data_IF_467318481714
#
_entry.id   IF_467318481714
#
_cell.length_a   1.000
_cell.length_b   1.000
_cell.length_c   1.000
_cell.angle_alpha   90.00
_cell.angle_beta   90.00
_cell.angle_gamma   90.00
#
_symmetry.space_group_name_H-M   'P 1'
#
loop_
_entity.id
_entity.type
_entity.pdbx_description
1 polymer ?
#
# COMPACT_ATOMS: atom_id res chain seq x y z
N UNK A 1 1.50 5.14 -9.89
CA UNK A 1 0.02 5.35 -9.25
C UNK A 1 0.57 4.44 -7.89
N UNK A 2 0.53 3.02 -7.50
CA UNK A 2 0.47 2.19 -6.84
C UNK A 2 1.47 2.18 -6.00
N UNK A 3 2.78 3.06 -6.39
CA UNK A 3 3.97 3.42 -5.13
C UNK A 3 3.47 4.39 -4.27
N UNK A 4 2.21 5.28 -4.61
CA UNK A 4 1.54 6.15 -3.56
C UNK A 4 0.41 5.21 -2.19
N UNK A 5 0.30 4.19 -2.82
CA UNK A 5 -0.76 3.23 -2.12
C UNK A 5 0.28 2.44 -1.26
N UNK A 6 1.56 2.24 -1.41
CA UNK A 6 2.21 1.13 -0.64
C UNK A 6 2.63 2.42 0.47
N UNK A 7 2.82 3.52 0.00
CA UNK A 7 3.48 4.72 1.04
C UNK A 7 2.59 5.50 1.91
N UNK A 8 1.21 5.72 1.61
CA UNK A 8 0.35 6.16 1.93
C UNK A 8 -0.37 6.00 3.45
N UNK A 9 -0.03 4.16 3.63
CA UNK A 9 -0.17 3.75 5.20
C UNK A 9 0.93 4.64 6.34
N UNK A 10 1.69 5.26 5.85
CA UNK A 10 2.89 5.87 6.87
C UNK A 10 2.38 7.33 7.22
N UNK A 11 1.29 8.04 5.52
CA UNK A 11 0.49 9.43 6.07
C UNK A 11 -0.33 9.08 7.01
N UNK A 12 -1.54 8.01 6.50
CA UNK A 12 -2.41 7.69 7.64
C UNK A 12 -2.18 7.18 9.08
N UNK A 13 -1.20 6.48 9.39
CA UNK A 13 -0.69 6.53 10.76
C UNK A 13 -0.45 7.73 11.68
N UNK A 14 0.34 8.98 10.81
CA UNK A 14 0.53 10.19 11.72
C UNK A 14 -1.42 10.54 11.75
N UNK A 15 -1.69 10.67 10.75
CA UNK A 15 -3.45 10.86 10.90
C UNK A 15 -4.19 10.52 11.94
N UNK A 16 -4.38 8.90 11.89
CA UNK A 16 -4.49 8.33 12.45
C UNK A 16 -4.22 8.27 14.44
N UNK A 17 -3.05 8.53 14.47
CA UNK A 17 -2.97 9.40 16.18
C UNK A 17 -3.39 10.68 16.44
N UNK A 18 -3.43 11.46 15.63
CA UNK A 18 -4.22 13.02 15.90
C UNK A 18 -5.37 12.71 15.80
N UNK A 19 -6.46 11.64 14.99
CA UNK A 19 -7.76 11.53 14.62
C UNK A 19 -7.96 10.92 15.81
N UNK A 20 -7.75 9.34 16.48
CA UNK A 20 -7.70 8.83 17.89
C UNK A 20 -7.50 9.22 18.88
N UNK A 21 -6.74 10.71 19.44
CA UNK A 21 -6.93 11.41 20.13
C UNK A 21 -8.01 12.29 20.36
N UNK A 22 -8.61 12.53 19.03
CA UNK A 22 -9.80 14.00 19.23
C UNK A 22 -11.16 12.55 19.35
N UNK A 23 -11.55 11.87 19.16
CA UNK A 23 -12.46 10.99 18.40
C UNK A 23 -11.94 9.67 19.04
N UNK A 24 -11.72 9.52 20.11
CA UNK A 24 -11.05 7.48 20.27
C UNK A 24 -12.58 6.76 20.06
N UNK A 25 -14.12 7.14 20.29
CA UNK A 25 -15.00 6.23 20.14
C UNK A 25 -15.28 6.46 18.35
N UNK A 26 -14.46 6.68 17.81
CA UNK A 26 -14.94 6.76 16.17
C UNK A 26 -13.09 5.96 15.43
N UNK A 27 -12.60 5.44 16.02
CA UNK A 27 -11.12 4.96 15.87
C UNK A 27 -11.21 3.67 14.81
N UNK A 28 -12.61 3.11 14.73
CA UNK A 28 -13.18 1.62 14.27
C UNK A 28 -13.01 2.24 12.61
N UNK A 29 -13.55 4.12 12.23
CA UNK A 29 -13.36 4.16 10.88
C UNK A 29 -12.19 4.31 10.06
N UNK A 30 -11.23 4.40 10.51
CA UNK A 30 -9.68 3.89 10.71
C UNK A 30 -9.48 2.56 9.87
N UNK A 31 -10.55 1.41 9.97
CA UNK A 31 -10.48 0.30 9.57
C UNK A 31 -10.55 0.65 8.02
N UNK A 32 -11.48 1.33 7.16
CA UNK A 32 -11.99 1.74 6.28
C UNK A 32 -10.77 2.05 4.87
N UNK A 33 -9.24 2.05 5.39
CA UNK A 33 -8.02 2.28 4.76
C UNK A 33 -7.80 0.92 4.30
N UNK A 34 -7.48 0.62 5.14
CA UNK A 34 -7.05 -1.41 5.10
C UNK A 34 -8.27 -2.12 4.29
N UNK A 35 -9.20 -2.12 4.48
CA UNK A 35 -10.40 -2.27 3.50
C UNK A 35 -10.49 -1.74 2.11
N UNK A 36 -10.01 -0.52 2.25
CA UNK A 36 -10.08 0.31 0.31
C UNK A 36 -8.40 -0.51 -0.19
N UNK A 37 -7.42 -0.15 0.84
CA UNK A 37 -6.15 -1.30 0.05
C UNK A 37 -6.51 -2.35 -0.36
N UNK A 38 -7.16 -2.98 0.46
CA UNK A 38 -7.36 -4.33 0.25
C UNK A 38 -8.28 -4.59 -1.45
N UNK A 39 -9.15 -3.75 -1.50
CA UNK A 39 -9.79 -3.76 -2.65
C UNK A 39 -8.53 -3.73 -3.75
N UNK A 40 -8.10 -2.26 -3.79
CA UNK A 40 -7.15 -1.89 -4.82
C UNK A 40 -5.81 -3.26 -5.35
N UNK A 41 -5.35 -3.35 -4.10
CA UNK A 41 -4.41 -4.65 -4.14
C UNK A 41 -5.11 -6.19 -4.92
N UNK A 42 -6.56 -6.44 -4.21
CA UNK A 42 -7.13 -7.27 -5.17
C UNK A 42 -7.35 -7.20 -6.80
N UNK A 43 -7.54 -5.86 -7.14
CA UNK A 43 -7.97 -5.42 -8.14
C UNK A 43 -6.57 -6.09 -9.11
N UNK A 44 -5.40 -5.46 -8.46
CA UNK A 44 -3.96 -5.73 -8.71
C UNK A 44 -3.61 -7.46 -9.06
N UNK A 45 -3.93 -8.20 -7.76
CA UNK A 45 -3.64 -9.53 -8.13
C UNK A 45 -4.34 -10.37 -9.55
N UNK A 46 -5.69 -9.88 -9.27
CA UNK A 46 -6.35 -10.11 -10.66
C UNK A 46 -5.22 -9.79 -11.74
N UNK A 47 -5.40 -8.56 -12.07
CA UNK A 47 -4.58 -8.34 -13.47
C UNK A 47 -2.85 -9.20 -13.93
N UNK A 48 -2.04 -9.33 -12.34
CA UNK A 48 -1.10 -9.98 -12.45
C UNK A 48 -1.36 -11.28 -12.98
N UNK A 49 -2.25 -12.08 -12.53
CA UNK A 49 -2.48 -13.30 -12.60
C UNK A 49 -3.04 -13.61 -14.49
N UNK A 50 -3.58 -12.77 -14.82
CA UNK A 50 -3.50 -12.56 -16.69
C UNK A 50 -2.78 -11.65 -17.22
N UNK A 51 -1.60 -11.14 -16.98
CA UNK A 51 -0.66 -10.15 -17.35
C UNK A 51 0.77 -10.18 -17.37
N UNK A 52 0.86 -11.18 -16.50
CA UNK A 52 2.31 -10.65 -15.66
C UNK A 52 2.84 -9.79 -14.74
N UNK A 53 3.58 -10.03 -13.46
CA UNK A 53 3.93 -9.10 -12.85
C UNK A 53 4.33 -7.65 -13.17
N UNK A 54 3.96 -6.08 -12.56
CA UNK A 54 4.39 -4.97 -12.38
C UNK A 54 5.68 -5.11 -11.67
N UNK A 55 6.61 -3.85 -12.26
CA UNK A 55 7.78 -3.49 -12.12
C UNK A 55 7.66 -1.81 -11.60
N UNK A 56 7.61 -1.18 -10.47
CA UNK A 56 7.77 0.14 -10.36
C UNK A 56 8.96 0.27 -9.61
N UNK A 57 9.81 1.33 -10.39
CA UNK A 57 10.99 1.93 -10.19
C UNK A 57 11.05 3.25 -9.65
N UNK A 58 11.12 3.50 -8.35
CA UNK A 58 11.13 5.19 -7.56
C UNK A 58 12.73 5.36 -7.92
N UNK A 59 13.59 5.91 -8.28
CA UNK A 59 14.42 6.44 -7.63
C UNK A 59 14.45 7.36 -6.59
N UNK A 60 15.56 7.07 -5.52
CA UNK A 60 15.61 6.89 -3.93
C UNK A 60 16.97 7.74 -3.91
N UNK A 61 18.26 7.16 -4.07
CA UNK A 61 19.44 7.49 -4.16
C UNK A 61 20.25 7.23 -5.28
N UNK A 62 19.95 7.76 -6.52
CA UNK A 62 20.61 7.40 -7.71
C UNK A 62 22.08 7.81 -7.75
N UNK A 63 22.72 8.80 -6.92
CA UNK A 63 23.70 8.89 -6.79
C UNK A 63 24.36 8.04 -6.24
N UNK A 64 24.28 6.83 -5.79
CA UNK A 64 24.38 5.68 -4.79
C UNK A 64 24.32 4.69 -5.87
N UNK A 65 23.21 4.58 -6.79
CA UNK A 65 22.56 3.35 -7.47
C UNK A 65 21.37 2.87 -6.73
N UNK A 66 20.81 4.10 -6.20
CA UNK A 66 19.47 2.59 -5.11
C UNK A 66 18.12 3.89 -5.14
N UNK A 67 17.52 2.55 -6.49
CA UNK A 67 15.97 2.59 -6.31
C UNK A 67 15.07 1.54 -5.22
N UNK A 68 14.29 2.40 -5.56
CA UNK A 68 12.81 1.64 -4.17
C UNK A 68 12.25 0.74 -5.63
N UNK A 69 12.16 -0.08 -5.66
CA UNK A 69 11.57 -1.45 -6.79
C UNK A 69 10.94 -1.83 -6.02
N UNK A 70 9.45 -1.89 -6.53
CA UNK A 70 8.27 -2.97 -6.00
C UNK A 70 7.94 -3.38 -7.10
N UNK A 71 7.62 -4.64 -6.94
CA UNK A 71 7.47 -6.07 -7.73
C UNK A 71 6.14 -6.57 -7.20
N UNK A 72 5.19 -6.23 -7.89
CA UNK A 72 4.08 -6.31 -7.66
C UNK A 72 3.70 -8.00 -8.58
N UNK A 73 4.46 -9.27 -7.94
CA UNK A 73 3.92 -10.28 -8.29
C UNK A 73 2.69 -11.12 -7.58
N UNK A 74 2.38 -12.01 -8.40
CA UNK A 74 1.04 -12.59 -7.71
C UNK A 74 1.31 -13.16 -6.02
N UNK A 75 2.61 -13.59 -5.84
CA UNK A 75 2.72 -13.97 -4.01
C UNK A 75 3.06 -12.90 -3.88
N UNK A 76 3.80 -11.95 -4.09
CA UNK A 76 3.89 -10.39 -2.87
C UNK A 76 2.42 -9.66 -3.21
N UNK A 77 1.52 -10.04 -4.05
CA UNK A 77 0.53 -9.00 -3.88
C UNK A 77 -0.65 -9.95 -2.96
N UNK A 78 -0.69 -11.22 -2.58
CA UNK A 78 -1.35 -11.75 -2.24
C UNK A 78 -0.74 -11.66 -0.51
N UNK A 79 0.40 -11.55 -0.40
CA UNK A 79 0.79 -11.60 0.80
C UNK A 79 0.24 -10.09 1.50
N UNK A 80 0.11 -8.84 0.13
CA UNK A 80 0.11 -7.40 0.53
C UNK A 80 -1.33 -7.16 1.38
N UNK A 81 -2.31 -8.32 0.58
CA UNK A 81 -3.55 -8.10 0.73
C UNK A 81 -3.86 -9.04 2.30
N UNK A 82 -3.23 -9.68 2.82
CA UNK A 82 -3.16 -10.43 3.94
C UNK A 82 -3.11 -9.13 4.49
N UNK A 83 -1.92 -8.34 4.70
CA UNK A 83 -1.72 -7.79 5.48
C UNK A 83 -1.90 -6.62 6.08
N UNK A 84 -2.64 -5.73 4.74
CA UNK A 84 -3.64 -4.62 4.61
C UNK A 84 -4.34 -4.63 5.79
#
# INVERSE_FOLDING_TARGET
MIGFFVLSPFVVAIAAAWFVSRFPHRAAVLAAWPALLTIVLGSQLRNAAHGGARLIELPWAPSLGLSLSFNLDGLGLLFAILIA
#
